data_IF_277761375256
#
_entry.id   IF_277761375256
#
_cell.length_a   1.000
_cell.length_b   1.000
_cell.length_c   1.000
_cell.angle_alpha   90.00
_cell.angle_beta   90.00
_cell.angle_gamma   90.00
#
_symmetry.space_group_name_H-M   'P 1'
#
loop_
_entity.id
_entity.type
_entity.pdbx_description
1 polymer ?
#
# COMPACT_ATOMS: atom_id res chain seq x y z
N UNK A 1 19.21 -0.38 3.23
CA UNK A 1 17.55 0.33 2.53
C UNK A 1 17.01 -0.02 4.38
N UNK A 2 15.92 1.12 4.34
CA UNK A 2 14.87 1.18 5.67
C UNK A 2 13.76 0.64 5.46
N UNK A 3 12.82 -0.16 6.00
CA UNK A 3 11.68 -0.88 5.90
C UNK A 3 10.50 -0.81 7.11
N UNK A 4 9.25 -0.11 6.75
CA UNK A 4 8.70 -0.29 7.52
C UNK A 4 7.17 -0.73 7.02
N UNK A 5 6.41 -0.99 8.36
CA UNK A 5 4.52 -1.56 8.62
C UNK A 5 3.60 -0.40 7.95
N UNK A 6 4.39 1.02 7.74
CA UNK A 6 3.15 1.84 7.74
C UNK A 6 3.26 2.05 6.14
N UNK A 7 2.79 0.85 5.53
CA UNK A 7 2.31 0.72 4.22
C UNK A 7 1.35 1.21 3.91
N UNK A 8 -0.06 1.25 4.49
CA UNK A 8 -0.75 2.09 4.62
C UNK A 8 -2.18 2.39 5.64
N UNK A 9 -2.33 3.96 5.33
CA UNK A 9 -3.27 4.12 6.03
C UNK A 9 -4.03 5.79 5.48
N UNK A 10 -4.98 6.09 5.97
CA UNK A 10 -5.85 7.83 5.30
C UNK A 10 -6.13 8.39 5.97
N UNK A 11 -5.84 8.32 7.11
CA UNK A 11 -6.12 9.70 8.29
C UNK A 11 -7.59 10.15 7.93
N UNK A 12 -8.23 11.35 7.73
CA UNK A 12 -9.63 11.40 7.59
C UNK A 12 -10.11 10.80 6.22
N UNK A 13 -10.84 9.45 6.12
CA UNK A 13 -11.79 9.34 4.91
C UNK A 13 -12.70 8.79 5.45
N UNK A 14 -13.60 8.90 4.58
CA UNK A 14 -14.85 8.17 4.37
C UNK A 14 -15.28 6.80 5.32
N UNK A 15 -16.34 5.93 4.88
CA UNK A 15 -16.81 4.45 5.31
C UNK A 15 -17.26 3.72 4.31
N UNK A 16 -16.22 4.19 2.89
CA UNK A 16 -16.21 3.14 2.47
C UNK A 16 -14.61 2.23 2.64
N UNK A 17 -15.06 0.88 2.02
CA UNK A 17 -13.54 0.22 1.82
C UNK A 17 -12.83 0.23 1.45
N UNK A 18 -11.60 0.17 1.49
CA UNK A 18 -10.59 0.37 0.97
C UNK A 18 -9.46 -0.29 0.27
N UNK A 19 -8.98 -0.05 -1.03
CA UNK A 19 -8.54 -1.50 -1.76
C UNK A 19 -7.43 -0.89 -2.36
N UNK A 20 -6.48 -1.71 -2.76
CA UNK A 20 -5.46 -1.43 -3.87
C UNK A 20 -6.18 -2.59 -5.34
N UNK A 21 -5.61 -1.59 -6.32
CA UNK A 21 -6.19 -2.07 -7.53
C UNK A 21 -4.53 -3.03 -8.38
N UNK A 22 -4.14 -4.00 -8.71
CA UNK A 22 -4.08 -5.17 -9.16
C UNK A 22 -4.14 -5.87 -10.33
N UNK A 23 -3.19 -6.86 -10.57
CA UNK A 23 -3.45 -7.50 -12.15
C UNK A 23 -4.25 -8.58 -11.69
N UNK A 24 -4.24 -8.74 -10.40
CA UNK A 24 -5.62 -10.08 -10.22
C UNK A 24 -6.73 -9.39 -9.82
N UNK A 25 -6.96 -7.87 -9.54
CA UNK A 25 -8.29 -7.28 -9.51
C UNK A 25 -8.37 -6.59 -7.93
N UNK A 26 -8.82 -6.17 -7.14
CA UNK A 26 -8.88 -5.67 -6.47
C UNK A 26 -9.05 -6.61 -5.17
N UNK A 27 -7.69 -5.58 -4.17
CA UNK A 27 -7.22 -6.06 -2.79
C UNK A 27 -7.84 -5.33 -1.51
N UNK A 28 -8.86 -5.99 -1.11
CA UNK A 28 -9.79 -4.80 0.17
C UNK A 28 -8.27 -4.69 1.16
N UNK A 29 -8.25 -3.86 1.62
CA UNK A 29 -7.51 -3.66 2.49
C UNK A 29 -7.73 -2.60 4.22
N UNK A 30 -9.01 -2.54 3.95
CA UNK A 30 -9.66 -1.92 4.91
C UNK A 30 -11.35 -2.62 4.61
N UNK A 31 -11.69 -3.11 5.85
CA UNK A 31 -13.10 -2.94 6.23
C UNK A 31 -14.00 -2.55 6.42
N UNK A 32 -15.03 -1.62 6.33
CA UNK A 32 -16.10 -0.60 7.01
C UNK A 32 -17.41 -1.36 6.56
N UNK A 33 -17.26 -2.58 6.13
CA UNK A 33 -19.00 -3.09 5.19
C UNK A 33 -19.72 -2.45 3.89
N UNK A 34 -18.69 -1.83 3.20
CA UNK A 34 -18.87 -0.66 2.31
C UNK A 34 -18.29 -0.71 1.22
N UNK A 35 -18.32 -1.35 0.20
CA UNK A 35 -19.93 -2.74 -0.17
C UNK A 35 -18.89 -3.92 0.72
N UNK A 36 -18.24 -3.88 1.57
CA UNK A 36 -17.80 -5.20 2.34
C UNK A 36 -17.37 -6.60 1.53
N UNK A 37 -16.65 -7.19 2.35
CA UNK A 37 -15.74 -8.21 2.01
C UNK A 37 -16.01 -9.46 1.00
N UNK A 38 -17.52 -9.80 0.76
CA UNK A 38 -17.98 -10.19 -0.56
C UNK A 38 -17.38 -9.83 -1.41
N UNK A 39 -17.29 -8.26 -1.48
CA UNK A 39 -16.97 -7.52 -3.03
C UNK A 39 -15.78 -7.89 -3.64
N UNK A 40 -14.56 -8.49 -3.21
CA UNK A 40 -13.74 -8.41 -2.90
C UNK A 40 -13.17 -9.70 -3.22
N UNK A 41 -12.78 -10.42 -4.15
CA UNK A 41 -12.12 -11.47 -4.10
C UNK A 41 -10.27 -12.23 -3.53
N UNK A 42 -9.93 -10.98 -2.80
CA UNK A 42 -8.46 -10.82 -2.59
C UNK A 42 -8.70 -10.01 -1.51
N UNK A 43 -8.57 -10.31 -0.18
CA UNK A 43 -8.21 -9.49 1.08
C UNK A 43 -6.37 -9.32 1.36
N UNK A 44 -5.71 -8.58 1.72
CA UNK A 44 -5.00 -8.18 2.35
C UNK A 44 -4.40 -8.52 3.56
N UNK A 45 -3.55 -9.65 3.57
CA UNK A 45 -2.98 -9.83 5.08
C UNK A 45 -2.15 -9.10 5.88
N UNK A 46 -1.05 -7.98 5.03
CA UNK A 46 -0.40 -6.58 5.38
C UNK A 46 0.28 -6.49 4.60
N UNK A 47 1.04 -5.98 4.76
CA UNK A 47 2.35 -5.24 3.49
C UNK A 47 3.43 -4.75 4.13
N UNK A 48 4.39 -4.14 3.62
CA UNK A 48 5.37 -3.04 4.17
C UNK A 48 6.10 -1.86 2.86
N UNK A 49 6.79 -0.94 3.24
CA UNK A 49 6.94 -0.15 2.63
C UNK A 49 8.89 0.00 3.03
N UNK A 50 9.76 -0.27 1.86
CA UNK A 50 11.02 0.02 1.65
C UNK A 50 11.76 1.31 0.39
N UNK A 51 12.42 2.05 1.56
CA UNK A 51 12.65 3.39 1.44
C UNK A 51 14.24 3.87 1.66
N UNK A 52 14.69 5.10 1.52
CA UNK A 52 15.96 5.32 1.87
C UNK A 52 15.66 6.82 2.93
N UNK A 53 16.22 6.80 3.83
CA UNK A 53 15.35 7.55 5.53
C UNK A 53 16.50 8.98 4.65
N UNK A 54 16.05 9.89 5.05
CA UNK A 54 16.88 10.98 5.15
C UNK A 54 17.92 11.36 6.20
N UNK A 55 18.09 10.44 6.92
CA UNK A 55 18.94 10.43 7.86
C UNK A 55 19.73 9.22 8.17
N UNK A 56 19.48 8.50 6.65
CA UNK A 56 20.72 7.57 6.15
C UNK A 56 20.27 6.03 7.41
N UNK A 57 18.90 6.13 8.09
CA UNK A 57 18.62 4.72 8.88
C UNK A 57 18.61 3.91 7.71
N UNK A 58 18.59 2.36 8.65
CA UNK A 58 18.67 1.27 7.77
C UNK A 58 18.11 0.28 8.76
N UNK A 59 17.20 -0.75 7.75
CA UNK A 59 16.96 -1.95 8.80
C UNK A 59 15.13 -1.15 9.08
N UNK A 60 14.58 -2.55 9.75
CA UNK A 60 13.51 -1.89 10.22
C UNK A 60 13.16 -0.95 11.37
N UNK A 61 12.34 -0.09 10.36
CA UNK A 61 12.09 1.19 11.27
C UNK A 61 10.93 1.81 11.48
N UNK A 62 10.17 2.17 12.82
CA UNK A 62 8.83 2.61 13.02
C UNK A 62 8.50 4.25 12.54
N UNK A 63 8.02 3.95 11.04
CA UNK A 63 7.88 5.44 10.44
C UNK A 63 7.09 6.17 11.21
N UNK A 64 5.90 5.64 12.07
CA UNK A 64 5.02 6.45 12.82
C UNK A 64 5.39 6.90 14.14
N UNK A 65 6.06 8.28 13.73
CA UNK A 65 6.28 9.41 14.59
C UNK A 65 6.27 10.67 14.90
N UNK A 66 4.97 11.03 13.71
CA UNK A 66 4.46 12.28 13.58
C UNK A 66 2.73 12.18 13.10
N UNK A 67 2.49 13.47 12.41
CA UNK A 67 0.92 13.42 12.06
C UNK A 67 0.57 12.55 10.70
N UNK A 68 -0.07 12.33 10.21
CA UNK A 68 -0.91 12.01 9.07
C UNK A 68 -0.72 12.95 7.90
N UNK A 69 -0.89 14.32 8.69
CA UNK A 69 -0.18 15.42 7.03
C UNK A 69 1.41 15.60 7.23
N UNK A 70 2.03 14.73 7.83
CA UNK A 70 3.53 14.88 7.63
C UNK A 70 4.21 13.35 6.78
N UNK A 71 3.33 12.42 6.87
CA UNK A 71 3.25 11.21 6.55
C UNK A 71 5.09 10.78 6.47
N UNK A 72 4.80 10.05 5.32
CA UNK A 72 6.21 9.30 5.05
C UNK A 72 7.03 10.85 4.59
N UNK A 73 6.94 12.22 4.52
CA UNK A 73 7.58 12.99 4.33
C UNK A 73 8.79 13.18 5.43
N UNK A 74 8.21 12.35 7.08
CA UNK A 74 8.61 12.87 8.20
C UNK A 74 10.27 12.37 7.82
N UNK A 75 10.64 11.15 7.57
CA UNK A 75 11.65 10.54 7.08
C UNK A 75 12.48 9.84 6.10
N UNK A 76 11.64 9.70 5.05
CA UNK A 76 11.94 9.36 3.74
C UNK A 76 11.98 10.08 2.58
N UNK A 77 13.00 9.79 2.18
CA UNK A 77 13.83 10.66 1.11
C UNK A 77 13.03 10.52 -0.19
N UNK A 78 12.70 11.57 -0.78
CA UNK A 78 11.51 11.25 -1.79
C UNK A 78 12.17 11.19 -2.97
N UNK A 79 13.40 11.69 -3.63
CA UNK A 79 14.41 11.87 -4.41
C UNK A 79 14.66 10.61 -4.30
N UNK A 80 14.64 9.38 -4.08
CA UNK A 80 14.94 7.93 -3.99
C UNK A 80 13.69 7.04 -4.52
N UNK A 81 14.08 5.70 -4.90
CA UNK A 81 13.18 4.78 -5.14
C UNK A 81 12.40 4.41 -3.72
N UNK A 82 10.85 4.10 -3.80
CA UNK A 82 10.43 3.80 -2.80
C UNK A 82 9.56 2.91 -3.23
N UNK A 83 9.19 2.11 -2.99
CA UNK A 83 8.67 0.28 -2.97
C UNK A 83 7.82 -0.12 -1.66
N UNK A 84 6.24 -0.15 -2.17
CA UNK A 84 5.15 -0.66 -1.47
C UNK A 84 4.97 -2.35 -1.66
N UNK A 85 5.16 -3.01 -0.35
CA UNK A 85 4.73 -4.18 -0.97
C UNK A 85 3.25 -4.77 -0.28
N UNK A 86 2.28 -5.54 -0.93
CA UNK A 86 1.37 -5.70 -0.23
C UNK A 86 0.84 -7.46 -0.23
N UNK A 87 1.05 -8.10 0.14
CA UNK A 87 0.60 -9.28 0.31
C UNK A 87 -0.96 -9.85 0.70
N UNK A 88 -1.40 -10.42 -1.09
CA UNK A 88 -2.96 -10.81 -0.63
C UNK A 88 -2.93 -12.33 -0.03
N UNK A 89 -4.07 -12.55 0.62
CA UNK A 89 -4.87 -13.96 0.70
C UNK A 89 -4.94 -14.93 -0.05
N UNK A 90 -4.71 -14.52 -1.56
CA UNK A 90 -4.26 -15.01 -2.82
C UNK A 90 -3.54 -15.54 -2.46
N UNK A 91 -2.08 -15.46 -2.07
CA UNK A 91 -0.45 -15.87 -1.52
C UNK A 91 0.14 -15.37 -2.92
N UNK A 92 -0.37 -13.90 -3.35
CA UNK A 92 0.45 -13.34 -4.46
C UNK A 92 0.72 -12.06 -3.58
N UNK A 93 2.71 -12.01 -3.66
CA UNK A 93 2.81 -10.46 -3.54
C UNK A 93 3.03 -9.48 -4.49
N UNK A 94 1.96 -7.81 -4.22
CA UNK A 94 2.48 -7.43 -5.36
C UNK A 94 3.30 -6.09 -5.36
N UNK A 95 3.14 -5.32 -5.80
CA UNK A 95 4.83 -3.71 -5.57
C UNK A 95 4.09 -2.71 -6.16
N UNK A 96 4.27 -1.75 -5.64
CA UNK A 96 4.21 -0.27 -6.38
C UNK A 96 5.41 0.20 -6.08
N UNK A 97 5.68 0.66 -7.18
CA UNK A 97 6.94 1.61 -7.10
C UNK A 97 6.86 2.99 -7.35
N UNK A 98 7.23 3.73 -6.40
CA UNK A 98 7.40 4.98 -6.63
C UNK A 98 8.23 6.71 -5.96
N UNK A 99 8.13 7.40 -5.44
CA UNK A 99 9.32 8.52 -5.28
C UNK A 99 9.90 8.83 -6.55
N UNK A 100 11.04 8.78 -6.51
CA UNK A 100 11.84 9.33 -7.55
C UNK A 100 11.72 10.46 -7.73
N UNK A 101 11.00 11.25 -6.78
CA UNK A 101 11.25 12.99 -7.16
C UNK A 101 9.46 13.34 -6.65
N UNK A 102 8.51 12.40 -7.00
CA UNK A 102 7.45 12.17 -7.02
C UNK A 102 7.05 11.93 -5.37
N UNK A 103 5.95 13.19 -4.92
CA UNK A 103 5.40 12.71 -3.23
C UNK A 103 4.67 11.26 -4.00
N UNK A 104 5.00 10.89 -2.60
CA UNK A 104 4.58 9.16 -2.18
C UNK A 104 3.86 9.56 -0.54
N UNK A 105 2.71 8.56 0.14
CA UNK A 105 1.91 8.12 1.47
C UNK A 105 1.61 7.10 1.55
N UNK A 106 1.02 6.95 2.48
CA UNK A 106 0.31 5.52 2.82
C UNK A 106 -0.87 5.83 1.83
N UNK A 107 -1.35 6.45 1.55
CA UNK A 107 -2.46 6.28 0.60
C UNK A 107 -2.47 5.86 -1.05
N UNK A 108 -0.88 6.37 -1.35
CA UNK A 108 0.09 6.63 -2.49
C UNK A 108 -0.85 4.78 -3.31
N UNK A 109 -1.25 4.52 -3.88
CA UNK A 109 -1.85 3.48 -4.83
C UNK A 109 -3.31 2.69 -4.31
N UNK A 110 -3.96 3.74 -3.34
CA UNK A 110 -4.97 3.03 -2.47
C UNK A 110 -6.22 3.79 -3.01
N UNK A 111 -7.50 3.43 -3.15
CA UNK A 111 -8.64 3.71 -3.12
C UNK A 111 -9.79 3.60 -2.09
N UNK A 112 -10.59 4.41 -2.50
CA UNK A 112 -11.84 4.17 -1.91
C UNK A 112 -13.09 3.97 -2.07
N UNK A 113 -14.15 3.30 -1.91
CA UNK A 113 -15.64 2.77 -2.36
C UNK A 113 -16.28 4.12 -1.47
N UNK A 114 -17.29 4.46 -2.02
CA UNK A 114 -18.06 5.94 -1.82
C UNK A 114 -18.75 5.01 -0.24
N UNK A 115 -19.35 6.00 0.76
CA UNK A 115 -19.69 5.72 1.42
C UNK A 115 -21.01 4.87 1.69
N UNK A 116 -21.61 4.69 0.45
CA UNK A 116 -22.45 3.51 -0.10
C UNK A 116 -22.13 1.92 -0.12
N UNK A 117 -20.72 1.53 -0.60
CA UNK A 117 -20.21 0.76 -1.35
C UNK A 117 -20.15 0.88 -2.52
N UNK A 118 -20.93 1.92 -3.05
CA UNK A 118 -20.42 2.22 -4.75
C UNK A 118 -19.00 2.89 -5.35
N UNK A 119 -18.60 2.37 -6.15
CA UNK A 119 -17.40 3.10 -7.17
C UNK A 119 -17.22 4.16 -6.81
N UNK A 120 -16.50 4.85 -5.99
CA UNK A 120 -16.67 6.59 -6.17
C UNK A 120 -15.78 6.96 -6.99
N UNK A 121 -14.99 8.34 -6.71
CA UNK A 121 -14.33 9.04 -7.69
C UNK A 121 -13.07 9.08 -7.18
N UNK A 122 -12.92 8.10 -5.61
CA UNK A 122 -11.57 8.03 -4.80
C UNK A 122 -11.23 7.14 -5.49
N UNK A 123 -10.54 6.99 -6.84
CA UNK A 123 -9.84 5.62 -7.41
C UNK A 123 -8.31 5.57 -6.96
N UNK A 124 -7.77 4.58 -7.01
CA UNK A 124 -6.60 4.41 -6.69
C UNK A 124 -5.58 5.42 -7.57
N UNK A 125 -4.44 6.31 -7.31
CA UNK A 125 -3.47 6.80 -8.50
C UNK A 125 -2.49 6.01 -8.85
N UNK A 126 -2.39 4.89 -8.49
CA UNK A 126 -1.66 4.10 -9.08
C UNK A 126 -1.82 2.65 -8.69
N UNK A 127 -1.30 1.69 -9.89
CA UNK A 127 -1.78 0.23 -9.81
C UNK A 127 0.10 -0.23 -9.37
N UNK A 128 -0.76 -1.10 -8.49
CA UNK A 128 0.71 -2.14 -7.89
C UNK A 128 0.57 -3.37 -8.74
N UNK A 129 1.18 -3.57 -9.00
CA UNK A 129 1.84 -4.86 -9.75
C UNK A 129 2.63 -6.09 -9.25
N UNK A 130 2.60 -7.35 -10.13
CA UNK A 130 3.67 -8.37 -9.88
C UNK A 130 5.18 -7.91 -9.75
N UNK A 131 5.43 -7.74 -8.87
CA UNK A 131 7.58 -7.84 -9.14
C UNK A 131 7.76 -8.67 -10.17
N UNK A 132 8.78 -8.29 -10.84
CA UNK A 132 9.51 -8.85 -11.41
C UNK A 132 10.32 -9.66 -10.95
N UNK A 133 10.63 -10.05 -9.89
CA UNK A 133 11.57 -11.18 -9.33
C UNK A 133 11.10 -11.84 -8.66
N UNK A 134 10.37 -12.60 -9.55
CA UNK A 134 9.20 -14.30 -9.30
C UNK A 134 9.96 -15.09 -8.77
N UNK A 135 11.17 -15.24 -8.38
CA UNK A 135 11.85 -16.28 -7.77
C UNK A 135 11.67 -16.41 -6.29
N UNK A 136 10.88 -14.96 -5.58
CA UNK A 136 10.39 -15.65 -3.84
C UNK A 136 9.19 -16.07 -4.24
N UNK A 137 8.21 -15.60 -5.27
CA UNK A 137 6.77 -16.08 -4.95
C UNK A 137 6.50 -17.72 -5.51
N UNK A 138 7.68 -18.37 -6.71
CA UNK A 138 7.80 -19.62 -7.07
C UNK A 138 8.42 -20.03 -5.82
N UNK A 139 8.92 -19.65 -5.03
CA UNK A 139 9.50 -20.72 -3.72
C UNK A 139 8.30 -21.00 -2.60
N UNK A 140 7.74 -20.20 -2.34
CA UNK A 140 6.46 -20.41 -1.84
C UNK A 140 5.45 -21.60 -1.60
N UNK A 141 5.83 -21.97 -2.95
CA UNK A 141 4.29 -23.02 -3.80
C UNK A 141 4.83 -24.22 -3.81
N UNK A 142 5.63 -24.31 -3.31
CA UNK A 142 6.40 -25.47 -3.14
C UNK A 142 6.02 -25.98 -1.54
#
# INVERSE_FOLDING_TARGET
MAVGDWYFDHGAGGTGDWYAQTPDGKVQVQNFNNPGPRSFSIHALGGCVFYKSKTGKTGAQKLYQGSFAENYSIDMNMNKPISKYLLGDNGVVYELKTGNGLSAGTRTGFGEYDDDGTVGSNGPDESFQIPEDTTAQDKLQN
#
